data_IF_646917318712
#
_entry.id   IF_646917318712
#
_cell.length_a   1.000
_cell.length_b   1.000
_cell.length_c   1.000
_cell.angle_alpha   90.00
_cell.angle_beta   90.00
_cell.angle_gamma   90.00
#
_symmetry.space_group_name_H-M   'P 1'
#
loop_
_entity.id
_entity.type
_entity.pdbx_description
1 polymer ?
#
# COMPACT_ATOMS: atom_id res chain seq x y z
N UNK A 1 7.82 -12.23 -4.24
CA UNK A 1 7.14 -11.34 -5.11
C UNK A 1 7.00 -9.92 -4.43
N UNK A 2 6.43 -9.04 -5.26
CA UNK A 2 6.02 -7.32 -4.83
C UNK A 2 5.58 -7.13 -3.63
N UNK A 3 6.11 -6.65 -2.88
CA UNK A 3 4.85 -6.28 -1.73
C UNK A 3 5.31 -4.87 -1.07
N UNK A 4 4.10 -3.93 -1.37
CA UNK A 4 4.54 -2.45 -0.96
C UNK A 4 3.35 -2.26 -0.33
N UNK A 5 4.13 -1.41 1.28
CA UNK A 5 2.99 -1.00 2.14
C UNK A 5 3.55 0.45 1.66
N UNK A 6 2.38 1.23 2.52
CA UNK A 6 2.06 2.24 2.51
C UNK A 6 1.92 2.89 3.78
N UNK A 7 2.42 3.30 4.73
CA UNK A 7 2.70 3.59 5.95
C UNK A 7 2.03 5.03 6.29
N UNK A 8 1.19 5.17 7.09
CA UNK A 8 0.57 6.30 7.69
C UNK A 8 0.69 6.87 9.23
N UNK A 9 0.34 7.73 10.05
CA UNK A 9 -0.13 7.59 11.24
C UNK A 9 -1.89 6.70 11.64
N UNK A 10 -2.70 7.09 10.68
CA UNK A 10 -4.30 6.73 10.54
C UNK A 10 -3.92 5.84 8.86
N UNK A 11 -5.06 4.99 9.04
CA UNK A 11 -5.59 4.30 7.63
C UNK A 11 -6.02 5.67 6.30
N UNK A 12 -6.97 6.24 7.05
CA UNK A 12 -7.65 7.46 6.36
C UNK A 12 -5.95 8.39 6.18
N UNK A 13 -5.56 8.45 6.38
CA UNK A 13 -4.07 9.18 5.91
C UNK A 13 -3.65 8.36 4.65
N UNK A 14 -3.50 7.20 4.28
CA UNK A 14 -2.69 6.18 3.35
C UNK A 14 -4.17 6.58 2.04
N UNK A 15 -5.15 6.51 2.56
CA UNK A 15 -6.55 6.90 1.78
C UNK A 15 -6.05 8.04 0.69
N UNK A 16 -5.40 8.71 0.88
CA UNK A 16 -5.43 9.95 0.00
C UNK A 16 -4.29 9.53 -1.49
N UNK A 17 -3.26 8.86 -0.75
CA UNK A 17 -2.05 7.82 -1.48
C UNK A 17 -2.99 7.04 -2.67
N UNK A 18 -3.44 6.01 -1.67
CA UNK A 18 -4.52 5.15 -2.63
C UNK A 18 -5.49 5.10 -3.64
N UNK A 19 -6.22 6.51 -3.62
CA UNK A 19 -6.87 7.34 -4.51
C UNK A 19 -6.28 7.51 -5.57
N UNK A 20 -4.66 7.51 -5.76
CA UNK A 20 -4.28 7.71 -6.97
C UNK A 20 -4.05 6.95 -8.03
N UNK A 21 -3.64 5.87 -7.42
CA UNK A 21 -3.29 4.17 -8.32
C UNK A 21 -4.63 4.12 -9.54
N UNK A 22 -5.69 4.33 -9.44
CA UNK A 22 -6.76 4.70 -10.82
C UNK A 22 -6.47 5.10 -11.62
N UNK A 23 -6.00 6.52 -11.29
CA UNK A 23 -5.74 7.40 -12.29
C UNK A 23 -4.33 7.02 -12.71
N UNK A 24 -3.29 6.98 -12.28
CA UNK A 24 -1.79 6.99 -12.63
C UNK A 24 -1.46 5.39 -13.02
N UNK A 25 -2.45 4.25 -13.31
CA UNK A 25 -2.15 3.14 -14.04
C UNK A 25 -3.31 3.23 -15.12
N UNK A 26 -2.56 2.85 -16.43
CA UNK A 26 -3.57 2.37 -17.54
C UNK A 26 -3.92 1.41 -17.67
N UNK A 27 -5.28 1.77 -18.76
CA UNK A 27 -5.97 0.43 -18.89
C UNK A 27 -5.06 -0.60 -19.02
N UNK A 28 -4.23 -0.87 -20.15
CA UNK A 28 -3.09 -2.20 -20.44
C UNK A 28 -2.22 -2.67 -19.60
N UNK A 29 -1.90 -2.15 -18.19
CA UNK A 29 -1.06 -2.33 -17.29
C UNK A 29 -2.24 -3.28 -16.29
N UNK A 30 -3.56 -2.74 -15.94
CA UNK A 30 -4.27 -2.93 -15.15
C UNK A 30 -5.00 -4.37 -16.01
N UNK A 31 -4.92 -4.57 -16.84
CA UNK A 31 -4.72 -6.03 -17.79
C UNK A 31 -4.00 -6.80 -18.11
N UNK A 32 -2.87 -6.37 -18.41
CA UNK A 32 -1.83 -7.08 -18.43
C UNK A 32 -1.36 -7.83 -17.17
N UNK A 33 -1.43 -6.77 -16.40
CA UNK A 33 -0.69 -7.67 -14.79
C UNK A 33 -1.91 -8.24 -13.65
N UNK A 34 -2.86 -8.21 -14.68
CA UNK A 34 -4.63 -8.57 -13.68
C UNK A 34 -4.33 -7.81 -11.93
N UNK A 35 -4.36 -6.35 -12.40
CA UNK A 35 -4.50 -5.64 -11.29
C UNK A 35 -6.46 -5.41 -10.88
N UNK A 36 -5.85 -5.87 -9.54
CA UNK A 36 -7.66 -5.62 -8.72
C UNK A 36 -7.12 -4.07 -7.72
N UNK A 37 -7.81 -3.08 -8.35
CA UNK A 37 -8.28 -1.84 -7.42
C UNK A 37 -8.91 -1.52 -6.33
N UNK A 38 -8.24 -1.74 -5.12
CA UNK A 38 -8.73 -2.03 -3.85
C UNK A 38 -8.56 -0.41 -3.06
N UNK A 39 -9.36 -0.06 -2.30
CA UNK A 39 -8.56 1.22 -1.46
C UNK A 39 -7.85 0.72 -0.47
N UNK A 40 -7.90 -0.50 -0.01
CA UNK A 40 -6.66 -0.64 0.98
C UNK A 40 -6.23 -1.36 0.76
N UNK A 41 -5.82 -2.40 -0.32
CA UNK A 41 -5.03 -4.02 -1.07
C UNK A 41 -5.49 -3.40 -2.68
N UNK A 42 -4.12 -3.18 -2.64
CA UNK A 42 -4.10 -3.14 -4.86
C UNK A 42 -3.57 -4.47 -4.63
N UNK A 43 -4.20 -5.52 -5.56
CA UNK A 43 -3.62 -7.02 -5.75
C UNK A 43 -3.06 -6.66 -7.60
N UNK A 44 -1.98 -7.97 -7.31
CA UNK A 44 -1.41 -7.94 -8.68
C UNK A 44 -1.44 -9.07 -9.20
N UNK A 45 -1.23 -9.63 -10.14
CA UNK A 45 -0.08 -11.19 -10.73
C UNK A 45 -1.06 -12.27 -10.28
N UNK A 46 -2.32 -12.54 -9.83
CA UNK A 46 -2.67 -13.21 -9.20
C UNK A 46 -2.76 -13.50 -7.79
N UNK A 47 -2.67 -12.19 -7.05
CA UNK A 47 -2.14 -12.07 -5.72
C UNK A 47 -1.17 -12.54 -5.72
N UNK A 48 -0.21 -12.41 -6.33
CA UNK A 48 1.42 -12.84 -5.84
C UNK A 48 2.15 -11.48 -5.78
N UNK A 49 1.53 -10.01 -5.85
CA UNK A 49 1.73 -8.91 -5.87
C UNK A 49 0.62 -7.90 -5.28
N UNK A 50 1.35 -7.20 -4.00
CA UNK A 50 0.21 -6.15 -3.56
C UNK A 50 1.13 -5.01 -3.27
N UNK A 51 0.08 -3.73 -3.43
CA UNK A 51 0.44 -2.91 -2.43
C UNK A 51 -0.76 -2.68 -1.59
N UNK A 52 -0.62 -2.57 -0.25
CA UNK A 52 -1.24 -2.61 1.16
C UNK A 52 -1.23 -1.12 1.50
N UNK A 53 -2.38 -0.53 2.21
CA UNK A 53 -2.27 0.44 3.36
C UNK A 53 -2.21 0.12 4.60
N UNK A 54 -1.16 0.69 5.06
CA UNK A 54 -1.07 0.65 7.04
C UNK A 54 -0.72 1.38 7.52
N UNK A 55 -1.27 1.30 8.86
CA UNK A 55 -0.70 2.12 9.80
C UNK A 55 0.79 1.87 10.90
N UNK A 56 1.24 3.09 10.55
CA UNK A 56 2.71 3.30 11.43
C UNK A 56 2.97 2.24 12.46
N UNK A 57 1.78 1.68 13.73
CA UNK A 57 1.86 1.08 14.61
C UNK A 57 2.89 -0.24 13.88
N UNK A 58 3.91 -0.58 15.35
CA UNK A 58 4.86 -1.56 15.08
C UNK A 58 4.07 -2.53 15.38
N UNK A 59 3.54 -2.77 16.12
CA UNK A 59 2.35 -3.78 16.72
C UNK A 59 1.83 -4.56 15.50
N UNK A 60 1.10 -3.65 14.65
CA UNK A 60 0.62 -4.07 13.78
C UNK A 60 1.22 -4.90 12.21
N UNK A 61 3.18 -3.94 11.96
CA UNK A 61 3.61 -4.01 10.92
C UNK A 61 4.68 -5.46 11.40
N UNK A 62 4.87 -5.31 12.71
CA UNK A 62 6.28 -6.67 13.25
C UNK A 62 5.65 -7.96 12.27
N UNK A 63 6.77 -8.98 11.94
CA UNK A 63 6.76 -9.79 11.35
C UNK A 63 6.69 -10.01 9.49
N UNK A 64 5.66 -8.70 9.04
CA UNK A 64 5.90 -8.11 7.76
C UNK A 64 7.65 -8.35 7.35
N UNK A 65 7.13 -8.86 5.59
CA UNK A 65 8.66 -8.75 5.05
C UNK A 65 8.21 -8.30 3.56
N UNK A 66 8.14 -7.13 3.66
CA UNK A 66 8.02 -5.81 2.43
C UNK A 66 8.67 -6.01 1.79
N UNK A 67 8.72 -5.79 0.55
CA UNK A 67 10.18 -5.61 -0.37
C UNK A 67 9.88 -4.25 -0.77
N UNK A 68 9.40 -3.41 -0.26
CA UNK A 68 9.12 -1.74 -0.28
C UNK A 68 7.88 -0.92 0.58
N UNK A 69 8.69 -0.04 1.59
CA UNK A 69 7.88 0.51 2.56
C UNK A 69 8.13 2.16 2.00
N UNK A 70 6.74 2.67 1.99
CA UNK A 70 6.51 4.37 2.05
C UNK A 70 6.28 4.57 3.15
N UNK A 71 6.91 5.71 3.80
CA UNK A 71 6.78 5.81 5.04
C UNK A 71 5.97 7.60 4.82
N UNK A 72 4.86 7.95 5.10
CA UNK A 72 4.53 9.10 4.77
C UNK A 72 4.00 9.82 6.37
N UNK A 73 4.37 10.80 6.33
CA UNK A 73 4.51 12.11 7.14
C UNK A 73 4.98 11.85 8.96
N UNK A 74 6.08 11.19 8.39
CA UNK A 74 6.74 10.37 9.64
C UNK A 74 7.07 11.22 11.18
N UNK A 75 7.04 12.39 10.87
CA UNK A 75 6.86 13.72 12.04
C UNK A 75 5.92 13.79 13.11
N UNK A 76 4.42 13.26 12.25
CA UNK A 76 3.62 13.02 13.20
C UNK A 76 3.60 11.80 13.72
N UNK A 77 4.69 10.70 13.46
CA UNK A 77 4.31 9.39 13.83
C UNK A 77 4.35 9.30 15.44
N UNK A 78 3.64 8.63 16.27
CA UNK A 78 3.98 8.66 17.94
C UNK A 78 4.41 7.29 17.99
N UNK A 79 5.47 7.60 18.74
CA UNK A 79 7.07 6.31 20.03
C UNK A 79 5.94 5.90 20.30
N UNK A 80 6.80 4.30 20.45
CA UNK A 80 6.18 2.91 20.27
C UNK A 80 6.29 2.29 22.05
#
# INVERSE_FOLDING_TARGET
AAWVQIAAVSQDQTRNTMTLFPSILSKRAIEEYRIDLGKEIISADKGRARIEAVTSSPRALEGGRPTAVNLGETHHWLES
#
